data_IF_330583833541
#
_entry.id   IF_330583833541
#
_cell.length_a   1.000
_cell.length_b   1.000
_cell.length_c   1.000
_cell.angle_alpha   90.00
_cell.angle_beta   90.00
_cell.angle_gamma   90.00
#
_symmetry.space_group_name_H-M   'P 1'
#
loop_
_entity.id
_entity.type
_entity.pdbx_description
1 polymer ?
#
# COMPACT_ATOMS: atom_id res chain seq x y z
N UNK A 1 -4.39 -4.57 21.25
CA UNK A 1 -3.41 -3.63 21.16
C UNK A 1 -4.62 -2.46 20.67
N UNK A 2 -4.72 -1.56 22.18
CA UNK A 2 -5.85 -0.61 22.10
C UNK A 2 -5.79 0.39 21.14
N UNK A 3 -7.02 0.37 20.04
CA UNK A 3 -6.66 1.05 19.43
C UNK A 3 -7.22 2.50 20.28
N UNK A 4 -6.11 3.47 20.23
CA UNK A 4 -6.60 4.78 21.09
C UNK A 4 -7.03 5.23 20.08
N UNK A 5 -9.19 5.41 20.16
CA UNK A 5 -10.06 6.42 19.82
C UNK A 5 -9.50 7.78 20.52
N UNK A 6 -8.94 8.12 21.54
CA UNK A 6 -9.10 9.87 21.94
C UNK A 6 -8.75 10.62 21.21
N UNK A 7 -8.10 10.80 19.99
CA UNK A 7 -7.88 11.92 19.02
C UNK A 7 -7.78 11.68 17.92
N UNK A 8 -9.41 11.36 17.12
CA UNK A 8 -9.83 11.51 15.90
C UNK A 8 -10.18 13.17 15.56
N UNK A 9 -9.21 14.23 15.24
CA UNK A 9 -9.84 15.05 14.87
C UNK A 9 -10.63 15.37 14.05
N UNK A 10 -12.13 15.88 14.51
CA UNK A 10 -12.94 15.79 13.99
C UNK A 10 -12.96 16.92 12.53
N UNK A 11 -12.34 16.18 11.47
CA UNK A 11 -11.98 17.19 10.57
C UNK A 11 -13.97 17.80 9.75
N UNK A 12 -14.12 18.96 9.55
CA UNK A 12 -15.61 19.47 8.74
C UNK A 12 -15.51 19.58 7.17
N UNK A 13 -17.00 19.48 6.98
CA UNK A 13 -17.37 19.72 5.42
C UNK A 13 -16.42 20.76 4.99
N UNK A 14 -15.42 21.53 5.64
CA UNK A 14 -14.96 22.17 5.06
C UNK A 14 -13.69 22.60 5.10
N UNK A 15 -12.81 21.39 5.28
CA UNK A 15 -11.44 20.62 4.98
C UNK A 15 -11.11 20.22 6.18
N UNK A 16 -9.69 19.67 6.42
CA UNK A 16 -9.29 19.31 7.66
C UNK A 16 -7.76 20.33 7.83
N UNK A 17 -7.89 21.23 8.92
CA UNK A 17 -6.70 22.28 8.68
C UNK A 17 -5.42 22.19 9.31
N UNK A 18 -6.04 21.04 9.92
CA UNK A 18 -4.07 20.16 10.21
C UNK A 18 -4.55 18.66 9.25
N UNK A 19 -4.44 18.98 8.08
CA UNK A 19 -4.21 18.03 7.16
C UNK A 19 -2.40 17.59 6.62
N UNK A 20 -1.49 16.57 5.85
CA UNK A 20 -0.68 16.67 5.71
C UNK A 20 -0.64 17.30 4.73
N UNK A 21 -1.41 18.03 3.92
CA UNK A 21 -1.16 18.71 2.73
C UNK A 21 -0.54 19.91 3.23
N UNK A 22 -1.40 20.46 4.42
CA UNK A 22 -0.79 21.77 5.20
C UNK A 22 0.12 21.72 5.58
N UNK A 23 0.69 21.00 5.98
CA UNK A 23 1.69 20.32 7.44
C UNK A 23 3.22 20.19 6.20
N UNK A 24 3.39 19.58 5.11
CA UNK A 24 4.18 18.72 4.50
C UNK A 24 5.23 19.71 4.34
N UNK A 25 5.03 20.59 3.51
CA UNK A 25 6.08 22.13 2.85
C UNK A 25 6.30 22.91 4.15
N UNK A 26 6.09 22.71 5.19
CA UNK A 26 6.96 22.62 6.02
C UNK A 26 8.07 21.93 7.04
N UNK A 27 8.19 21.28 6.35
CA UNK A 27 9.13 19.83 6.93
C UNK A 27 9.96 19.70 5.77
N UNK A 28 11.19 18.84 5.85
CA UNK A 28 11.93 18.43 5.06
C UNK A 28 11.74 17.37 3.79
N UNK A 29 10.40 17.06 4.63
CA UNK A 29 9.60 16.05 3.19
C UNK A 29 9.11 16.95 1.91
N UNK A 30 9.22 18.50 2.36
CA UNK A 30 8.04 19.30 0.97
C UNK A 30 8.88 19.43 -0.13
N UNK A 31 10.41 19.26 -0.63
CA UNK A 31 10.72 19.35 -1.73
C UNK A 31 10.75 17.36 -2.31
N UNK A 32 10.66 16.27 -1.21
CA UNK A 32 10.25 15.24 -1.62
C UNK A 32 8.68 14.95 -2.53
N UNK A 33 7.60 15.72 -1.82
CA UNK A 33 6.63 15.86 -1.95
C UNK A 33 5.66 16.03 -3.00
N UNK A 34 5.21 15.28 -4.06
CA UNK A 34 4.40 15.48 -5.12
C UNK A 34 3.26 15.69 -5.17
N UNK A 35 2.22 16.86 -4.63
CA UNK A 35 0.68 16.67 -4.36
C UNK A 35 -0.15 16.19 -5.21
N UNK A 36 0.68 16.29 -6.96
CA UNK A 36 -0.22 15.90 -8.42
C UNK A 36 -0.03 14.89 -8.39
N UNK A 37 1.04 13.89 -7.70
CA UNK A 37 1.17 12.52 -8.64
C UNK A 37 0.05 11.32 -8.36
N UNK A 38 -0.15 10.62 -9.79
CA UNK A 38 -1.59 9.93 -9.76
C UNK A 38 -1.27 9.03 -8.82
N UNK A 39 -1.63 8.32 -7.93
CA UNK A 39 -1.82 7.67 -7.02
C UNK A 39 -2.28 6.30 -7.66
N UNK A 40 -3.29 6.58 -8.75
CA UNK A 40 -3.72 4.99 -9.11
C UNK A 40 -4.10 5.28 -10.76
N UNK A 41 -3.92 4.42 -12.09
CA UNK A 41 -4.43 3.98 -13.12
C UNK A 41 -5.33 3.44 -13.17
N UNK A 42 -5.92 3.59 -14.74
CA UNK A 42 -6.87 2.55 -14.81
C UNK A 42 -6.95 3.11 -16.98
N UNK A 43 -7.98 2.74 -17.14
CA UNK A 43 -8.22 2.64 -18.75
C UNK A 43 -7.87 3.97 -19.52
N UNK A 44 -7.97 4.77 -18.98
CA UNK A 44 -7.42 6.47 -19.48
C UNK A 44 -6.31 6.74 -19.83
N UNK A 45 -5.72 6.46 -18.63
CA UNK A 45 -3.65 6.28 -18.74
C UNK A 45 -2.78 5.53 -19.60
N UNK A 46 -3.75 4.97 -20.57
CA UNK A 46 -3.32 3.75 -21.53
C UNK A 46 -3.48 4.50 -22.64
N UNK A 47 -2.33 5.21 -23.28
CA UNK A 47 -2.16 5.21 -24.32
C UNK A 47 -0.59 4.92 -25.60
N UNK A 48 -0.98 4.55 -27.05
CA UNK A 48 0.62 3.91 -27.49
C UNK A 48 1.92 4.65 -27.07
N UNK A 49 1.45 5.82 -26.30
CA UNK A 49 2.80 7.00 -26.38
C UNK A 49 3.33 6.37 -24.44
N UNK A 50 2.36 6.27 -23.73
CA UNK A 50 2.50 6.25 -22.28
C UNK A 50 2.94 4.39 -22.14
N UNK A 51 2.40 3.63 -23.08
CA UNK A 51 2.92 2.12 -22.81
C UNK A 51 4.11 2.03 -23.30
N UNK A 52 4.50 2.62 -24.67
CA UNK A 52 5.85 2.42 -25.07
C UNK A 52 7.05 3.20 -23.82
N UNK A 53 6.45 4.08 -23.46
CA UNK A 53 7.29 4.96 -22.33
C UNK A 53 7.71 3.74 -20.67
N UNK A 54 6.89 3.22 -20.65
CA UNK A 54 6.32 2.02 -19.32
C UNK A 54 7.00 0.94 -19.46
N UNK A 55 7.18 0.07 -20.93
CA UNK A 55 7.67 -0.39 -21.17
C UNK A 55 9.24 -0.75 -20.74
N UNK A 56 9.76 0.11 -20.86
CA UNK A 56 11.39 -0.13 -20.32
C UNK A 56 11.30 -0.09 -19.49
N UNK A 57 10.43 -0.14 -18.32
CA UNK A 57 10.52 -0.59 -16.63
C UNK A 57 9.95 -1.88 -16.08
N UNK A 58 10.77 -2.92 -15.85
CA UNK A 58 10.19 -3.92 -15.53
C UNK A 58 9.47 -4.11 -14.04
N UNK A 59 8.56 -5.22 -14.03
CA UNK A 59 8.39 -5.11 -12.38
C UNK A 59 7.18 -4.22 -12.16
N UNK A 60 6.69 -3.90 -10.96
CA UNK A 60 5.99 -2.64 -10.70
C UNK A 60 6.26 -1.72 -10.95
N UNK A 61 7.23 -1.12 -11.76
CA UNK A 61 7.63 0.22 -12.26
C UNK A 61 7.12 0.39 -13.47
N UNK A 62 6.36 0.10 -14.34
CA UNK A 62 6.00 -0.26 -15.72
C UNK A 62 5.36 -1.40 -16.20
N UNK A 63 5.61 -1.63 -17.71
CA UNK A 63 5.24 -2.68 -17.96
C UNK A 63 5.69 -3.40 -19.22
N UNK A 64 6.95 -3.39 -18.88
CA UNK A 64 8.07 -4.25 -19.41
C UNK A 64 7.77 -5.61 -19.44
N UNK A 65 7.91 -6.28 -20.60
CA UNK A 65 7.49 -7.61 -20.49
C UNK A 65 5.99 -7.80 -20.95
N UNK A 66 5.13 -6.69 -21.40
CA UNK A 66 3.30 -6.92 -21.32
C UNK A 66 3.20 -6.19 -22.52
N UNK A 67 2.54 -6.80 -23.34
CA UNK A 67 2.09 -6.00 -24.49
C UNK A 67 0.87 -5.33 -24.21
N UNK A 68 0.90 -3.94 -25.37
CA UNK A 68 -0.17 -3.44 -25.32
C UNK A 68 -1.82 -3.23 -25.07
N UNK A 69 -2.06 -4.46 -25.77
CA UNK A 69 -3.27 -5.05 -25.98
C UNK A 69 -4.02 -5.83 -24.54
N UNK A 70 -3.01 -6.39 -23.99
CA UNK A 70 -2.89 -7.04 -22.60
C UNK A 70 -2.63 -5.99 -21.59
N UNK A 71 -2.47 -4.94 -21.71
CA UNK A 71 -2.18 -3.57 -20.72
C UNK A 71 -3.69 -3.01 -20.59
N UNK A 72 -4.29 -3.10 -22.06
CA UNK A 72 -5.89 -2.37 -22.61
C UNK A 72 -6.57 -3.19 -21.84
N UNK A 73 -6.57 -4.66 -21.77
CA UNK A 73 -7.60 -5.48 -21.36
C UNK A 73 -7.46 -5.67 -19.73
N UNK A 74 -6.20 -5.27 -19.01
CA UNK A 74 -6.12 -5.12 -17.90
C UNK A 74 -7.00 -3.81 -17.17
N UNK A 75 -6.37 -2.67 -17.60
CA UNK A 75 -6.82 -1.55 -17.59
C UNK A 75 -8.32 -1.48 -17.45
N UNK A 76 -9.07 -1.89 -18.51
CA UNK A 76 -10.34 -1.71 -18.73
C UNK A 76 -10.88 -2.40 -17.32
N UNK A 77 -10.45 -3.09 -17.01
CA UNK A 77 -11.40 -3.82 -15.67
C UNK A 77 -11.42 -3.35 -14.93
N UNK A 78 -10.43 -2.34 -14.37
CA UNK A 78 -10.62 -0.79 -13.65
C UNK A 78 -11.94 0.22 -14.20
N UNK A 79 -12.81 0.33 -13.14
CA UNK A 79 -13.48 1.09 -13.42
C UNK A 79 -13.14 2.67 -12.62
N UNK A 80 -13.22 3.49 -13.43
CA UNK A 80 -12.74 5.03 -12.95
C UNK A 80 -14.25 5.01 -11.47
N UNK A 81 -13.70 4.97 -9.88
CA UNK A 81 -15.23 5.44 -9.49
C UNK A 81 -15.01 6.86 -9.49
N UNK A 82 -16.09 7.50 -10.37
CA UNK A 82 -16.50 8.65 -10.42
C UNK A 82 -16.74 9.36 -9.14
N UNK A 83 -16.90 8.76 -7.97
CA UNK A 83 -17.93 9.68 -6.96
C UNK A 83 -16.37 8.65 -6.21
N UNK A 84 -15.41 9.96 -5.66
CA UNK A 84 -14.95 10.30 -4.76
C UNK A 84 -15.36 10.75 -3.77
N UNK A 85 -16.58 10.84 -3.86
CA UNK A 85 -18.12 11.05 -3.16
C UNK A 85 -18.75 9.52 -2.10
N UNK A 86 -18.52 8.64 -3.00
CA UNK A 86 -19.25 7.09 -2.61
C UNK A 86 -18.28 6.36 -2.09
N UNK A 87 -16.99 6.78 -1.99
CA UNK A 87 -16.41 6.18 -0.53
C UNK A 87 -17.00 6.45 0.66
N UNK A 88 -17.76 5.21 0.77
CA UNK A 88 -18.93 5.68 2.38
C UNK A 88 -18.57 6.61 3.02
N UNK A 89 -19.65 7.39 3.14
CA UNK A 89 -19.86 8.15 4.67
C UNK A 89 -18.59 8.20 5.95
N UNK A 90 -17.23 8.02 6.00
CA UNK A 90 -16.58 7.04 6.60
C UNK A 90 -15.19 7.98 6.95
N UNK A 91 -15.46 9.09 8.49
CA UNK A 91 -14.75 9.78 8.58
C UNK A 91 -13.11 8.99 8.81
N UNK A 92 -12.98 7.79 8.62
CA UNK A 92 -11.64 6.43 8.73
C UNK A 92 -11.60 5.95 7.66
N UNK A 93 -10.40 5.93 7.49
CA UNK A 93 -10.45 4.73 6.45
C UNK A 93 -9.11 4.01 7.01
N UNK A 94 -9.56 1.91 6.91
CA UNK A 94 -8.57 1.53 6.90
C UNK A 94 -7.75 0.20 6.09
N UNK A 95 -6.93 0.79 5.81
CA UNK A 95 -5.86 -0.07 5.34
C UNK A 95 -5.01 -1.48 5.66
N UNK A 96 -5.14 -2.82 4.77
CA UNK A 96 -4.54 -3.51 5.40
C UNK A 96 -3.92 -3.95 4.25
N UNK A 97 -2.91 -5.08 4.08
CA UNK A 97 -2.19 -5.87 3.14
C UNK A 97 -1.70 -7.45 3.74
N UNK A 98 -1.25 -7.65 2.70
CA UNK A 98 -0.64 -8.73 2.41
C UNK A 98 -1.62 -10.25 3.48
N UNK A 99 -0.81 -10.68 3.77
CA UNK A 99 -1.20 -12.10 5.30
C UNK A 99 -2.40 -11.35 6.24
N UNK A 100 -3.22 -10.18 6.21
CA UNK A 100 -3.89 -9.39 7.40
C UNK A 100 -4.84 -10.49 7.67
N UNK A 101 -4.53 -11.21 8.41
CA UNK A 101 -5.26 -12.29 9.38
C UNK A 101 -6.16 -11.16 10.55
N UNK A 102 -7.55 -11.45 10.48
CA UNK A 102 -8.18 -10.70 11.36
C UNK A 102 -8.79 -11.74 12.82
N UNK A 103 -9.22 -12.89 12.03
CA UNK A 103 -9.69 -13.93 12.88
C UNK A 103 -9.13 -14.72 13.95
N UNK A 104 -9.58 -13.81 15.33
CA UNK A 104 -8.86 -14.19 16.37
C UNK A 104 -7.85 -13.04 16.95
N UNK A 105 -7.80 -12.23 16.02
CA UNK A 105 -6.84 -11.23 16.56
C UNK A 105 -8.10 -9.88 16.84
N UNK A 106 -8.99 -9.83 17.17
CA UNK A 106 -10.11 -8.89 16.35
C UNK A 106 -9.93 -7.56 17.31
N UNK A 107 -9.01 -7.64 18.67
CA UNK A 107 -8.47 -7.09 19.65
C UNK A 107 -7.36 -6.51 19.37
N UNK A 108 -6.20 -7.11 18.70
CA UNK A 108 -5.14 -6.36 18.50
C UNK A 108 -5.02 -5.42 17.42
N UNK A 109 -5.86 -6.11 16.11
CA UNK A 109 -5.70 -5.64 14.83
C UNK A 109 -7.19 -4.56 14.34
N UNK A 110 -8.21 -4.94 14.93
CA UNK A 110 -9.70 -4.23 14.38
C UNK A 110 -10.24 -5.17 13.58
N UNK A 111 -11.50 -5.55 13.37
CA UNK A 111 -12.06 -6.17 12.25
C UNK A 111 -12.83 -5.32 11.05
N UNK A 112 -12.37 -4.11 11.44
CA UNK A 112 -12.66 -3.22 10.12
C UNK A 112 -11.58 -3.29 9.01
N UNK A 113 -11.98 -3.07 7.61
CA UNK A 113 -11.35 -3.17 6.68
C UNK A 113 -12.08 -2.23 5.34
N UNK A 114 -11.47 -1.69 4.81
CA UNK A 114 -11.95 -0.24 3.56
C UNK A 114 -11.22 -0.05 2.50
N UNK A 115 -9.86 -0.56 2.79
CA UNK A 115 -9.01 -0.98 1.76
C UNK A 115 -8.09 -2.42 1.65
N UNK A 116 -7.34 -2.84 0.92
CA UNK A 116 -6.95 -3.70 0.73
C UNK A 116 -6.02 -4.02 -0.42
N UNK A 117 -4.76 -3.87 0.04
CA UNK A 117 -3.23 -3.69 -0.41
C UNK A 117 -2.72 -4.71 -0.83
N UNK A 118 -2.57 -5.60 -2.47
CA UNK A 118 -1.68 -6.86 -2.53
C UNK A 118 -0.81 -6.83 -3.45
N UNK A 119 0.00 -7.77 -4.08
CA UNK A 119 0.34 -7.79 -5.46
C UNK A 119 -0.48 -9.63 -5.52
N UNK A 120 -0.36 -9.60 -6.43
CA UNK A 120 -1.01 -11.04 -6.91
C UNK A 120 -0.13 -12.06 -6.41
N UNK A 121 1.15 -12.41 -6.38
CA UNK A 121 2.29 -13.28 -5.92
C UNK A 121 2.31 -13.18 -4.53
N UNK A 122 2.13 -12.55 -3.49
CA UNK A 122 2.34 -12.54 -2.22
C UNK A 122 1.04 -12.73 -1.58
N UNK A 123 -0.19 -12.20 -2.06
CA UNK A 123 -1.51 -12.41 -1.93
C UNK A 123 -1.70 -14.20 -1.86
N UNK A 124 -1.38 -14.71 -3.06
CA UNK A 124 -1.09 -16.17 -3.02
C UNK A 124 -0.41 -16.94 -2.31
N UNK A 125 0.81 -16.41 -2.50
CA UNK A 125 1.41 -17.04 -1.27
C UNK A 125 1.58 -17.32 0.26
N UNK A 126 0.66 -15.95 0.85
CA UNK A 126 0.21 -15.94 1.95
C UNK A 126 -1.24 -16.61 2.27
N UNK A 127 -1.91 -16.69 1.24
CA UNK A 127 -3.18 -17.58 1.00
C UNK A 127 -2.57 -18.99 0.99
N UNK A 128 -1.03 -19.25 0.46
CA UNK A 128 -1.18 -20.78 1.21
C UNK A 128 0.02 -21.10 2.12
N UNK A 129 0.52 -20.01 2.37
CA UNK A 129 1.53 -20.30 3.81
C UNK A 129 0.85 -20.29 5.13
N UNK A 130 -0.45 -19.43 4.92
CA UNK A 130 -1.27 -19.17 6.33
C UNK A 130 -2.52 -19.68 6.10
N UNK A 131 -2.70 -20.72 5.34
CA UNK A 131 -3.56 -21.49 5.01
C UNK A 131 -4.07 -22.26 6.16
N UNK A 132 -3.36 -23.27 7.08
CA UNK A 132 -3.27 -23.81 8.34
C UNK A 132 -3.83 -22.84 9.34
N UNK A 133 -3.57 -21.83 9.38
CA UNK A 133 -4.09 -20.76 10.67
C UNK A 133 -5.40 -19.90 9.75
N UNK A 134 -6.14 -20.27 9.21
CA UNK A 134 -7.52 -19.68 8.85
C UNK A 134 -7.49 -18.46 7.31
N UNK A 135 -6.45 -18.21 7.05
CA UNK A 135 -5.89 -17.10 6.05
C UNK A 135 -6.59 -17.64 4.64
N UNK A 136 -7.67 -18.04 3.73
CA UNK A 136 -8.15 -18.32 2.68
C UNK A 136 -8.69 -17.59 2.12
N UNK A 137 -8.64 -16.28 2.48
CA UNK A 137 -9.35 -15.05 1.49
C UNK A 137 -9.13 -14.10 2.36
N UNK A 138 -8.76 -12.93 1.37
CA UNK A 138 -8.88 -11.43 2.06
C UNK A 138 -9.86 -11.08 2.97
N UNK A 139 -9.32 -10.27 3.55
CA UNK A 139 -10.59 -9.53 4.32
C UNK A 139 -12.00 -9.15 2.95
N UNK A 140 -12.66 -9.70 2.93
CA UNK A 140 -14.35 -9.73 2.19
C UNK A 140 -14.96 -8.08 2.98
N UNK A 141 -15.19 -7.56 3.88
CA UNK A 141 -15.83 -6.38 4.37
C UNK A 141 -15.75 -5.23 4.13
N UNK A 142 -16.86 -5.02 3.04
CA UNK A 142 -16.82 -3.48 1.81
C UNK A 142 -15.76 -2.89 1.73
N UNK A 143 -14.63 -3.84 1.05
CA UNK A 143 -13.70 -2.56 0.92
C UNK A 143 -13.18 -2.76 -0.72
N UNK A 144 -12.29 -1.43 -1.02
CA UNK A 144 -11.60 -1.70 -2.10
C UNK A 144 -10.30 -2.11 -1.92
N UNK A 145 -10.15 -2.89 -3.27
CA UNK A 145 -8.92 -3.76 -3.53
C UNK A 145 -8.03 -2.49 -4.22
N UNK A 146 -7.04 -2.61 -3.76
CA UNK A 146 -5.47 -2.05 -4.71
C UNK A 146 -4.78 -2.89 -4.96
N UNK A 147 -4.54 -3.29 -6.41
CA UNK A 147 -3.45 -3.90 -6.63
C UNK A 147 -1.86 -3.34 -6.86
N UNK A 148 -0.97 -3.70 -6.76
CA UNK A 148 0.39 -3.84 -7.29
C UNK A 148 0.47 -3.65 -8.89
N UNK A 149 1.36 -2.91 -9.57
CA UNK A 149 1.07 -3.12 -10.91
C UNK A 149 2.46 -3.81 -11.51
N UNK A 150 2.24 -5.37 -10.86
CA UNK A 150 2.99 -6.45 -11.53
C UNK A 150 1.95 -8.20 -11.34
N UNK A 151 1.95 -8.60 -12.35
CA UNK A 151 0.95 -9.47 -13.01
C UNK A 151 2.36 -10.71 -13.41
N UNK A 152 1.59 -11.55 -12.34
CA UNK A 152 2.26 -13.09 -12.81
C UNK A 152 1.01 -13.64 -13.41
N UNK A 153 -0.24 -12.93 -12.91
CA UNK A 153 -1.96 -13.92 -13.75
C UNK A 153 -2.97 -12.85 -13.46
N UNK A 154 -3.91 -12.73 -13.67
CA UNK A 154 -5.06 -11.89 -14.36
C UNK A 154 -5.90 -11.49 -12.90
N UNK A 155 -6.07 -10.48 -12.22
CA UNK A 155 -7.03 -10.33 -10.50
C UNK A 155 -8.04 -10.87 -10.86
N UNK A 156 -8.85 -11.02 -11.66
CA UNK A 156 -9.89 -11.83 -12.14
C UNK A 156 -10.22 -13.25 -11.72
N UNK A 157 -9.63 -13.90 -11.53
CA UNK A 157 -9.33 -15.06 -11.72
C UNK A 157 -9.05 -15.44 -10.00
N UNK A 158 -8.72 -14.45 -9.10
CA UNK A 158 -8.30 -14.48 -7.85
C UNK A 158 -9.44 -14.22 -6.70
N UNK A 159 -10.22 -13.50 -7.32
CA UNK A 159 -11.35 -12.60 -6.79
C UNK A 159 -13.14 -13.15 -6.99
N UNK A 160 -12.89 -14.35 -7.81
CA UNK A 160 -14.25 -14.88 -7.92
C UNK A 160 -14.57 -13.45 -9.18
N UNK A 161 -16.44 -13.81 -9.29
CA UNK A 161 -17.07 -13.28 -10.01
C UNK A 161 -17.65 -12.08 -8.52
N UNK A 162 -17.27 -11.92 -7.18
CA UNK A 162 -17.91 -11.16 -6.48
C UNK A 162 -17.26 -9.61 -6.44
N UNK A 163 -16.28 -9.62 -7.18
CA UNK A 163 -15.11 -8.48 -6.94
C UNK A 163 -15.92 -8.07 -7.90
N UNK A 164 -16.58 -7.01 -8.44
CA UNK A 164 -16.94 -5.78 -9.33
C UNK A 164 -15.95 -5.58 -9.39
N UNK A 165 -15.39 -4.97 -10.94
CA UNK A 165 -14.68 -4.26 -11.22
C UNK A 165 -14.14 -3.14 -11.01
N UNK A 166 -15.27 -2.64 -10.11
CA UNK A 166 -15.86 -1.23 -9.58
C UNK A 166 -14.95 -1.28 -8.06
N UNK A 167 -14.39 -2.51 -7.24
CA UNK A 167 -13.78 -2.65 -5.78
C UNK A 167 -12.38 -2.27 -5.94
N UNK A 168 -12.17 -3.09 -7.74
CA UNK A 168 -10.81 -3.27 -8.04
C UNK A 168 -10.21 -1.57 -8.55
N UNK A 169 -8.95 -1.88 -7.98
CA UNK A 169 -8.13 -0.53 -8.41
C UNK A 169 -6.73 -0.60 -8.62
N UNK A 170 -5.68 -0.08 -9.47
CA UNK A 170 -4.04 -0.43 -9.18
C UNK A 170 -3.34 1.02 -8.86
N UNK A 171 -2.20 0.67 -8.32
CA UNK A 171 -1.46 1.97 -8.17
C UNK A 171 -0.59 2.10 -10.06
N UNK A 172 -0.07 3.51 -9.67
CA UNK A 172 0.30 3.65 -11.21
C UNK A 172 1.99 3.74 -11.37
N UNK A 173 2.51 3.43 -11.76
CA UNK A 173 3.65 2.45 -12.09
C UNK A 173 4.65 4.07 -11.60
N UNK A 174 4.41 5.05 -12.60
CA UNK A 174 5.11 6.25 -11.97
C UNK A 174 5.39 6.51 -10.66
N UNK A 175 3.98 6.26 -9.98
CA UNK A 175 3.70 6.12 -8.54
C UNK A 175 4.67 5.22 -7.56
N UNK A 176 4.56 4.24 -7.72
CA UNK A 176 5.40 3.24 -7.44
C UNK A 176 7.27 3.91 -7.81
N UNK A 177 7.62 4.11 -9.14
CA UNK A 177 8.92 4.74 -9.32
C UNK A 177 8.93 5.89 -8.83
N UNK A 178 7.93 7.03 -8.63
CA UNK A 178 8.30 7.89 -7.34
C UNK A 178 8.85 7.81 -5.94
N UNK A 179 7.90 7.10 -5.46
CA UNK A 179 7.96 6.69 -4.12
C UNK A 179 9.71 5.95 -3.59
N UNK A 180 10.13 5.14 -4.66
CA UNK A 180 11.07 4.31 -4.61
C UNK A 180 12.08 5.65 -4.94
N UNK A 181 11.88 6.49 -5.59
CA UNK A 181 12.92 7.36 -6.21
C UNK A 181 13.22 8.54 -4.86
N UNK A 182 12.75 9.00 -4.90
CA UNK A 182 12.10 10.06 -3.60
C UNK A 182 12.13 9.94 -1.95
N UNK A 183 11.66 9.15 -1.91
CA UNK A 183 11.54 8.02 -0.07
C UNK A 183 12.40 7.06 -0.26
N UNK A 184 12.74 5.96 -0.86
CA UNK A 184 13.07 4.93 -0.63
C UNK A 184 14.02 4.53 -1.49
N UNK A 185 14.88 5.13 -1.81
CA UNK A 185 15.90 5.00 -2.75
C UNK A 185 17.11 4.00 -1.92
N UNK A 186 17.20 3.09 -2.12
CA UNK A 186 18.43 1.80 -1.61
C UNK A 186 19.49 2.00 -2.62
N UNK A 187 20.87 1.64 -2.11
CA UNK A 187 21.84 1.55 -2.73
C UNK A 187 21.65 -0.15 -3.34
N UNK A 188 20.36 -0.98 -3.08
CA UNK A 188 20.25 -2.00 -4.36
C UNK A 188 19.87 -2.05 -5.41
N UNK A 189 19.50 0.12 -5.56
CA UNK A 189 19.35 -0.09 -6.86
C UNK A 189 20.93 -0.38 -8.01
N UNK A 190 22.10 -0.01 -6.79
CA UNK A 190 23.67 0.21 -7.86
C UNK A 190 23.81 -1.83 -7.67
N UNK A 191 23.16 -2.64 -7.63
CA UNK A 191 23.53 -4.08 -7.53
C UNK A 191 22.95 -4.90 -8.78
N UNK A 192 22.96 -5.73 -8.69
CA UNK A 192 22.25 -7.20 -9.39
C UNK A 192 20.43 -6.92 -9.11
N UNK A 193 20.44 -6.22 -7.86
CA UNK A 193 18.93 -6.42 -7.73
C UNK A 193 18.00 -5.24 -8.60
N UNK A 194 19.00 -4.37 -9.18
CA UNK A 194 18.44 -2.92 -8.99
C UNK A 194 16.45 -2.79 -10.01
N UNK A 195 16.32 -4.12 -10.84
CA UNK A 195 15.26 -4.69 -11.18
C UNK A 195 14.38 -5.03 -10.63
N UNK A 196 14.44 -6.06 -9.59
CA UNK A 196 13.35 -6.02 -8.53
C UNK A 196 13.36 -5.44 -7.48
N UNK A 197 14.25 -4.25 -7.17
CA UNK A 197 13.96 -3.69 -5.92
C UNK A 197 12.87 -2.41 -6.31
N UNK A 198 11.47 -2.74 -4.91
CA UNK A 198 10.68 -1.64 -4.71
C UNK A 198 10.43 -1.43 -3.26
N UNK A 199 9.69 -0.40 -2.91
CA UNK A 199 9.13 -0.31 -1.39
C UNK A 199 8.41 -1.44 -1.60
N UNK A 200 8.20 -1.97 -0.34
CA UNK A 200 7.18 -3.09 0.10
C UNK A 200 5.99 -2.96 -0.13
N UNK A 201 5.02 -3.85 -0.01
CA UNK A 201 3.56 -3.52 -0.45
C UNK A 201 2.74 -2.53 0.55
N UNK A 202 3.34 -2.51 1.94
CA UNK A 202 3.20 -2.08 3.17
C UNK A 202 3.83 -0.54 3.19
N UNK A 203 5.03 -0.34 2.46
CA UNK A 203 5.12 0.66 2.40
C UNK A 203 4.39 1.36 1.23
N UNK A 204 4.17 0.92 0.50
CA UNK A 204 3.13 1.94 -0.94
C UNK A 204 1.73 2.03 -0.43
N UNK A 205 1.61 1.34 0.15
CA UNK A 205 -0.34 0.85 0.95
C UNK A 205 0.41 2.75 1.89
N UNK A 206 1.08 2.49 3.03
CA UNK A 206 1.05 4.20 4.10
C UNK A 206 1.50 5.23 3.69
N UNK A 207 2.32 5.08 2.37
CA UNK A 207 2.68 6.29 1.07
C UNK A 207 1.83 7.09 0.18
N UNK A 208 0.69 6.07 -0.08
CA UNK A 208 -0.43 6.62 -0.77
C UNK A 208 -1.19 7.01 0.34
N UNK A 209 -1.98 6.24 1.21
CA UNK A 209 -2.62 7.04 2.59
C UNK A 209 -1.95 8.44 2.77
N UNK A 210 -0.87 8.99 2.51
CA UNK A 210 0.05 9.93 3.25
C UNK A 210 -0.31 10.97 1.86
N UNK A 211 0.04 10.21 0.60
CA UNK A 211 -0.78 11.18 -0.48
C UNK A 211 -2.47 11.68 -0.62
N UNK A 212 -3.19 10.74 0.03
CA UNK A 212 -4.48 10.46 -0.49
C UNK A 212 -5.57 10.95 1.01
N UNK A 213 -4.82 10.88 2.18
CA UNK A 213 -5.18 10.99 3.75
C UNK A 213 -5.29 12.18 4.11
N UNK A 214 -6.05 13.38 5.04
CA UNK A 214 -5.71 14.31 5.91
C UNK A 214 -4.65 13.94 6.85
N UNK A 215 -5.27 12.78 7.46
CA UNK A 215 -4.45 12.42 8.63
C UNK A 215 -3.98 10.71 8.76
N UNK A 216 -2.84 10.36 8.90
CA UNK A 216 -2.29 9.04 8.82
C UNK A 216 -1.86 8.25 10.34
N UNK A 217 -2.22 7.36 10.71
CA UNK A 217 -2.25 6.50 11.82
C UNK A 217 -1.22 5.07 11.54
N UNK A 218 0.04 4.57 11.49
CA UNK A 218 0.72 3.12 11.20
C UNK A 218 0.42 2.74 12.15
N UNK A 219 0.01 0.98 12.05
CA UNK A 219 -0.03 0.28 12.92
C UNK A 219 0.71 -1.48 12.06
N UNK A 220 1.89 -1.98 13.47
CA UNK A 220 2.23 -3.24 13.01
C UNK A 220 3.22 -2.81 11.81
N UNK A 221 3.97 -1.67 11.62
CA UNK A 221 5.10 -1.60 10.72
C UNK A 221 6.00 -1.63 11.60
N UNK A 222 7.53 -2.15 10.86
CA UNK A 222 8.59 -2.12 11.61
C UNK A 222 9.59 -0.77 12.39
N UNK A 223 9.60 -1.44 13.21
CA UNK A 223 9.94 -0.17 14.64
C UNK A 223 11.62 -0.61 14.70
N UNK A 224 12.21 0.03 15.86
CA UNK A 224 13.59 0.03 15.84
C UNK A 224 13.93 -1.03 17.22
N UNK A 225 12.72 -1.34 17.73
CA UNK A 225 12.65 -2.75 18.44
C UNK A 225 12.10 -3.36 18.05
N UNK A 226 11.81 -4.08 16.71
CA UNK A 226 11.56 -5.28 16.32
C UNK A 226 11.59 -6.17 15.99
N UNK A 227 13.05 -6.38 16.87
CA UNK A 227 13.94 -8.23 16.91
C UNK A 227 13.10 -8.11 18.18
N UNK A 228 12.16 -7.47 19.64
CA UNK A 228 11.36 -8.32 20.38
C UNK A 228 9.93 -8.88 19.85
N UNK A 229 9.65 -9.25 18.63
CA UNK A 229 8.58 -9.19 18.03
C UNK A 229 9.14 -10.79 17.02
N UNK A 230 7.65 -11.21 16.98
CA UNK A 230 7.85 -11.91 15.96
C UNK A 230 7.37 -11.52 14.29
N UNK A 231 7.77 -12.05 13.44
CA UNK A 231 8.00 -11.37 12.01
C UNK A 231 6.21 -11.37 11.46
N UNK A 232 5.12 -11.73 12.00
CA UNK A 232 4.13 -11.48 12.16
C UNK A 232 3.05 -11.46 13.60
N UNK A 233 2.16 -10.61 13.50
CA UNK A 233 1.64 -10.69 15.07
C UNK A 233 0.87 -12.23 14.95
N UNK A 234 0.50 -12.58 14.17
CA UNK A 234 -0.30 -14.18 14.38
C UNK A 234 0.30 -15.37 14.42
N UNK A 235 1.89 -15.28 14.45
CA UNK A 235 3.01 -16.20 14.74
C UNK A 235 2.76 -16.82 16.22
N UNK A 236 2.28 -18.25 16.32
CA UNK A 236 2.35 -18.98 17.45
C UNK A 236 3.86 -18.95 18.13
N UNK A 237 5.21 -19.16 17.83
CA UNK A 237 6.56 -19.00 17.78
C UNK A 237 6.71 -18.22 17.26
N UNK A 238 8.31 -17.36 17.96
CA UNK A 238 9.15 -16.36 17.28
C UNK A 238 10.00 -16.80 15.96
N UNK A 239 9.38 -16.02 15.19
CA UNK A 239 10.65 -15.86 13.63
C UNK A 239 11.02 -14.78 13.58
N UNK A 240 12.18 -14.76 13.53
CA UNK A 240 12.51 -13.34 13.37
C UNK A 240 12.29 -12.85 11.79
N UNK A 241 12.78 -11.59 11.82
CA UNK A 241 11.88 -10.93 10.25
C UNK A 241 13.33 -11.23 8.99
N UNK A 242 12.29 -11.55 8.40
CA UNK A 242 12.87 -11.98 6.92
C UNK A 242 13.12 -10.55 5.85
N UNK A 243 14.62 -10.48 5.98
CA UNK A 243 15.02 -9.24 4.88
C UNK A 243 15.96 -9.44 3.52
N UNK A 244 14.57 -9.67 2.51
CA UNK A 244 14.95 -9.85 1.11
C UNK A 244 15.31 -9.11 0.43
N UNK A 245 16.37 -8.85 -0.72
CA UNK A 245 16.84 -7.78 -1.50
C UNK A 245 15.40 -7.58 -2.32
N UNK A 246 14.44 -7.67 -2.51
CA UNK A 246 13.68 -6.77 -3.49
C UNK A 246 13.17 -5.76 -2.84
N UNK A 247 13.01 -5.51 -1.31
CA UNK A 247 12.99 -4.81 -0.31
C UNK A 247 14.00 -3.74 0.66
N UNK A 248 14.09 -2.42 1.82
CA UNK A 248 14.64 -2.46 2.01
C UNK A 248 14.26 -1.78 3.68
N UNK A 249 14.08 -2.89 4.27
CA UNK A 249 13.07 -2.84 5.32
C UNK A 249 13.83 -1.74 6.50
N UNK A 250 14.53 -1.68 6.19
CA UNK A 250 15.29 -0.64 7.23
C UNK A 250 15.48 0.53 6.93
N UNK A 251 15.71 0.74 5.30
CA UNK A 251 15.33 1.97 5.12
C UNK A 251 13.65 2.06 5.32
N UNK A 252 12.96 1.42 5.33
CA UNK A 252 11.53 1.95 5.05
C UNK A 252 11.19 2.34 6.94
N UNK A 253 11.66 1.79 7.59
CA UNK A 253 11.58 1.51 8.98
C UNK A 253 12.01 3.14 9.62
N UNK A 254 13.42 3.66 9.30
CA UNK A 254 13.71 4.90 9.47
C UNK A 254 13.18 5.88 8.75
N UNK A 255 12.37 5.23 7.61
CA UNK A 255 11.60 6.52 7.38
C UNK A 255 10.37 6.78 8.00
N UNK A 256 9.75 5.41 8.40
CA UNK A 256 8.70 6.00 9.72
C UNK A 256 8.44 6.82 10.82
N UNK A 257 10.22 6.48 11.11
CA UNK A 257 10.34 7.31 12.17
C UNK A 257 10.34 9.19 11.80
N UNK A 258 11.23 9.20 11.34
CA UNK A 258 11.55 10.61 10.43
C UNK A 258 9.87 10.81 10.24
N UNK A 259 8.93 10.77 9.66
CA UNK A 259 7.79 11.15 9.31
C UNK A 259 6.86 11.30 10.03
N UNK A 260 7.13 10.30 11.33
CA UNK A 260 6.70 10.74 13.00
C UNK A 260 6.67 11.64 13.37
N UNK A 261 8.50 11.95 13.40
CA UNK A 261 8.91 12.86 14.16
C UNK A 261 8.69 14.76 13.20
N UNK A 262 8.63 14.33 12.18
CA UNK A 262 7.97 15.73 11.26
C UNK A 262 6.48 15.86 11.82
N UNK A 263 5.66 14.93 11.95
CA UNK A 263 4.21 15.29 12.66
C UNK A 263 3.37 14.73 11.59
N UNK A 264 4.23 14.15 10.09
CA UNK A 264 3.13 13.73 9.27
C UNK A 264 2.11 12.45 9.30
N UNK A 265 2.65 11.72 10.57
CA UNK A 265 2.21 10.92 10.77
C UNK A 265 2.30 9.97 12.13
N UNK A 266 1.04 9.76 12.73
CA UNK A 266 1.53 9.14 13.76
C UNK A 266 1.73 7.16 13.92
N UNK A 267 2.79 7.13 14.17
CA UNK A 267 3.26 5.86 14.06
C UNK A 267 2.97 5.00 15.65
N UNK A 268 2.63 3.98 15.58
CA UNK A 268 2.62 3.24 16.43
C UNK A 268 3.64 2.85 16.99
N UNK A 269 4.16 3.00 18.64
CA UNK A 269 5.54 1.86 18.76
C UNK A 269 5.22 1.41 20.39
N UNK A 270 5.53 0.26 20.69
CA UNK A 270 4.89 0.03 21.95
C UNK A 270 6.40 0.70 22.89
N UNK A 271 6.14 1.09 23.98
CA UNK A 271 6.55 1.59 25.42
C UNK A 271 7.72 0.55 25.93
#
# INVERSE_FOLDING_TARGET
>A
MRSDNSYVGVCSTQGCPDSIRSRVGKTEFGERFLESIPVLQWAKHVTPEQHRRLSRYPGAHGWGGIDYDSEILILSKIKIMLILFTMCLWIVVVFRTNGAIIKGFEEDVGSRTTHYTFSTNTLMNSMLSYAGIGYRRPPVSCGVFIVMPYFLHSPVKYFGEDVSAEKLKMYHPDFIRYLRNRFLRSSTLKTRFKDIYRPSTGATMLLAALHTCDQVSAYGFMTPDYKKYSDHYYDKNYHPVGFFANHDLRMEMNLWQQLHKAGLMRLYMRN
#
